data_IF_467644578950
#
_entry.id   IF_467644578950
#
_cell.length_a   1.000
_cell.length_b   1.000
_cell.length_c   1.000
_cell.angle_alpha   90.00
_cell.angle_beta   90.00
_cell.angle_gamma   90.00
#
_symmetry.space_group_name_H-M   'P 1'
#
loop_
_entity.id
_entity.type
_entity.pdbx_description
1 polymer ?
#
# COMPACT_ATOMS: atom_id res chain seq x y z
N UNK A 1 -20.09 -8.41 8.29
CA UNK A 1 -19.20 -8.74 6.83
C UNK A 1 -18.25 -10.16 7.36
N UNK A 2 -17.86 -10.90 6.42
CA UNK A 2 -16.86 -11.93 6.66
C UNK A 2 -15.49 -11.36 6.00
N UNK A 3 -14.17 -11.70 6.55
CA UNK A 3 -13.31 -10.94 5.64
C UNK A 3 -13.03 -11.49 3.97
N UNK A 4 -13.47 -12.79 3.85
CA UNK A 4 -13.65 -13.33 2.35
C UNK A 4 -14.37 -12.87 1.33
N UNK A 5 -15.59 -12.32 1.97
CA UNK A 5 -16.68 -11.82 1.39
C UNK A 5 -16.15 -10.14 0.90
N UNK A 6 -15.79 -9.52 2.18
CA UNK A 6 -14.95 -7.92 1.64
C UNK A 6 -13.85 -8.46 0.57
N UNK A 7 -13.15 -9.72 0.41
CA UNK A 7 -11.99 -10.02 -0.58
C UNK A 7 -12.65 -9.95 -1.59
N UNK A 8 -13.79 -10.92 -2.08
CA UNK A 8 -14.30 -11.08 -3.13
C UNK A 8 -15.05 -9.60 -3.75
N UNK A 9 -15.94 -9.23 -2.91
CA UNK A 9 -16.15 -7.68 -3.46
C UNK A 9 -15.00 -6.75 -3.68
N UNK A 10 -13.94 -6.59 -2.90
CA UNK A 10 -13.13 -6.16 -3.73
C UNK A 10 -12.00 -6.38 -5.30
N UNK A 11 -12.31 -7.57 -4.91
CA UNK A 11 -12.00 -8.28 -6.41
C UNK A 11 -12.98 -7.84 -7.39
N UNK A 12 -14.36 -8.06 -7.15
CA UNK A 12 -15.35 -7.25 -8.13
C UNK A 12 -14.86 -6.40 -8.71
N UNK A 13 -15.13 -5.13 -7.64
CA UNK A 13 -14.83 -4.09 -7.98
C UNK A 13 -13.81 -3.56 -9.02
N UNK A 14 -12.53 -3.82 -8.62
CA UNK A 14 -11.28 -4.02 -9.36
C UNK A 14 -11.32 -4.60 -10.86
N UNK A 15 -12.13 -5.98 -10.94
CA UNK A 15 -12.39 -6.50 -12.18
C UNK A 15 -13.40 -5.78 -13.49
N UNK A 16 -14.43 -5.32 -12.92
CA UNK A 16 -15.05 -4.12 -13.50
C UNK A 16 -14.52 -3.05 -13.55
N UNK A 17 -13.64 -2.40 -13.04
CA UNK A 17 -12.82 -1.38 -13.04
C UNK A 17 -11.93 -1.39 -14.22
N UNK A 18 -11.41 -2.87 -14.51
CA UNK A 18 -10.86 -3.38 -16.02
C UNK A 18 -9.44 -3.38 -15.30
N UNK A 19 -8.99 -4.31 -13.90
CA UNK A 19 -7.63 -4.09 -13.44
C UNK A 19 -7.89 -5.57 -13.82
N UNK A 20 -6.62 -6.70 -14.14
CA UNK A 20 -6.01 -7.78 -14.21
C UNK A 20 -5.72 -7.93 -12.55
N UNK A 21 -6.36 -8.94 -11.71
CA UNK A 21 -6.14 -9.14 -10.23
C UNK A 21 -5.66 -10.54 -10.35
N UNK A 22 -4.47 -10.53 -9.25
CA UNK A 22 -3.87 -11.67 -8.88
C UNK A 22 -5.06 -12.45 -7.94
N UNK A 23 -4.97 -13.99 -7.51
CA UNK A 23 -5.39 -14.94 -7.01
C UNK A 23 -4.79 -14.46 -5.11
N UNK A 24 -6.02 -14.75 -4.35
CA UNK A 24 -5.80 -14.66 -3.01
C UNK A 24 -4.17 -15.05 -2.70
N UNK A 25 -3.72 -14.20 -2.01
CA UNK A 25 -2.59 -14.47 -1.07
C UNK A 25 -3.35 -14.89 0.57
N UNK A 26 -3.57 -16.43 0.45
CA UNK A 26 -3.72 -16.94 1.72
C UNK A 26 -2.84 -17.51 2.56
N UNK A 27 -1.40 -17.40 1.94
CA UNK A 27 -0.23 -18.00 2.76
C UNK A 27 0.03 -16.50 3.54
N UNK A 28 0.50 -17.70 5.20
CA UNK A 28 0.85 -16.18 6.08
C UNK A 28 2.36 -16.20 6.77
N UNK A 29 3.04 -15.62 6.94
CA UNK A 29 2.07 -13.99 7.16
C UNK A 29 2.22 -13.62 5.43
N UNK A 30 1.29 -12.22 5.66
CA UNK A 30 1.38 -11.97 4.47
C UNK A 30 0.88 -9.99 4.23
N UNK A 31 1.90 -9.45 3.56
CA UNK A 31 1.96 -7.67 3.55
C UNK A 31 0.95 -7.41 2.61
N UNK A 32 0.29 -8.12 1.30
CA UNK A 32 -0.59 -7.43 0.45
C UNK A 32 -1.78 -9.18 1.09
N UNK A 33 -3.10 -9.31 0.40
CA UNK A 33 -4.30 -10.02 0.21
C UNK A 33 -4.11 -10.00 -1.25
N UNK A 34 -4.02 -8.95 -2.09
CA UNK A 34 -4.25 -8.98 -3.64
C UNK A 34 -3.10 -8.11 -3.92
N UNK A 35 -2.86 -8.33 -5.57
CA UNK A 35 -2.04 -7.33 -6.29
C UNK A 35 -3.31 -7.06 -7.69
N UNK A 36 -3.22 -5.70 -7.73
CA UNK A 36 -3.98 -5.43 -8.97
C UNK A 36 -3.14 -4.72 -10.07
N UNK A 37 -3.35 -4.80 -11.22
CA UNK A 37 -2.87 -3.95 -12.67
C UNK A 37 -3.59 -3.39 -13.28
N UNK A 38 -3.88 -1.88 -13.98
CA UNK A 38 -4.13 -1.34 -14.90
C UNK A 38 -3.56 -0.13 -15.79
N UNK A 39 -2.96 -1.22 -16.65
CA UNK A 39 -1.85 -0.04 -17.57
C UNK A 39 -0.79 0.34 -15.98
N UNK A 40 -0.04 1.76 -15.79
CA UNK A 40 0.56 2.09 -15.44
C UNK A 40 0.26 1.84 -13.46
N UNK A 41 -1.27 1.73 -13.20
CA UNK A 41 -1.63 1.67 -11.97
C UNK A 41 -1.30 -0.08 -11.38
N UNK A 42 -0.72 0.13 -10.60
CA UNK A 42 -0.23 -1.73 -9.88
C UNK A 42 -0.69 -0.68 -7.67
N UNK A 43 -1.87 -1.93 -7.48
CA UNK A 43 -2.46 -1.92 -6.82
C UNK A 43 -1.73 -3.40 -5.95
N UNK A 44 -1.38 -2.75 -4.42
CA UNK A 44 -0.55 -4.13 -3.17
C UNK A 44 -1.81 -4.08 -2.10
N UNK A 45 -3.40 -4.67 -2.44
CA UNK A 45 -4.48 -4.33 -1.66
C UNK A 45 -4.07 -5.56 -0.56
N UNK A 46 -4.39 -4.78 0.98
CA UNK A 46 -4.56 -4.97 2.33
C UNK A 46 -5.89 -5.44 2.58
N UNK A 47 -6.66 -6.24 3.00
CA UNK A 47 -8.01 -6.72 3.48
C UNK A 47 -7.99 -6.86 4.86
N UNK A 48 -8.52 -6.24 5.86
CA UNK A 48 -8.79 -6.34 7.18
C UNK A 48 -9.97 -5.31 7.31
N UNK A 49 -10.88 -6.30 8.25
CA UNK A 49 -12.22 -6.43 8.93
C UNK A 49 -12.25 -4.64 9.57
N UNK A 50 -10.57 -4.97 10.50
CA UNK A 50 -10.90 -3.65 11.12
C UNK A 50 -9.26 -3.54 11.08
N UNK A 51 -9.20 -2.10 10.68
CA UNK A 51 -7.97 -1.18 10.88
C UNK A 51 -6.72 -1.73 11.49
N UNK A 52 -7.17 -1.88 12.86
CA UNK A 52 -6.65 -2.28 14.08
C UNK A 52 -5.67 -3.23 13.63
N UNK A 53 -6.17 -4.11 12.89
CA UNK A 53 -5.30 -5.37 12.57
C UNK A 53 -3.91 -5.24 11.92
N UNK A 54 -3.99 -3.86 11.10
CA UNK A 54 -2.32 -3.54 10.82
C UNK A 54 -1.64 -3.65 11.57
N UNK A 55 0.01 -4.01 11.12
CA UNK A 55 1.25 -3.85 12.11
C UNK A 55 1.83 -3.20 11.41
N UNK A 56 3.07 -2.47 12.04
CA UNK A 56 3.89 -1.52 11.50
C UNK A 56 4.71 -2.29 10.54
N UNK A 57 4.88 -3.55 10.73
CA UNK A 57 5.99 -4.37 10.06
C UNK A 57 5.54 -4.78 8.72
N UNK A 58 4.09 -5.34 9.16
CA UNK A 58 3.32 -5.21 7.73
C UNK A 58 3.05 -3.88 6.78
N UNK A 59 3.20 -3.11 7.31
CA UNK A 59 2.59 -1.78 6.51
C UNK A 59 4.37 -1.19 5.99
N UNK A 60 4.85 -1.37 6.80
CA UNK A 60 6.52 -0.96 6.43
C UNK A 60 7.14 -1.87 5.04
N UNK A 61 6.69 -3.59 4.70
CA UNK A 61 6.87 -3.94 4.22
C UNK A 61 6.20 -3.73 2.33
N UNK A 62 5.05 -3.38 3.28
CA UNK A 62 3.92 -3.03 1.96
C UNK A 62 4.45 -1.60 1.24
N UNK A 63 4.91 -0.33 2.26
CA UNK A 63 5.75 0.57 1.22
C UNK A 63 7.28 0.28 0.75
N UNK A 64 8.00 -0.57 1.26
CA UNK A 64 9.08 -1.25 0.61
C UNK A 64 8.56 -1.65 -0.65
N UNK A 65 7.58 -2.45 -0.76
CA UNK A 65 7.42 -3.83 -1.42
C UNK A 65 6.77 -2.52 -2.85
N UNK A 66 5.78 -1.57 -2.62
CA UNK A 66 4.62 -0.66 -3.52
C UNK A 66 6.39 0.12 -4.38
N UNK A 67 7.37 0.59 -3.19
CA UNK A 67 8.74 1.59 -3.54
C UNK A 67 9.29 0.56 -5.28
N UNK A 68 9.72 -0.67 -4.41
CA UNK A 68 10.56 -1.39 -5.41
C UNK A 68 9.75 -1.87 -6.77
N UNK A 69 8.71 -2.21 -6.44
CA UNK A 69 7.60 -2.95 -7.62
C UNK A 69 6.79 -1.30 -8.49
N UNK A 70 6.78 0.12 -7.94
CA UNK A 70 5.71 0.68 -8.64
C UNK A 70 4.57 0.59 -8.50
N UNK A 71 4.13 0.25 -7.40
CA UNK A 71 2.44 0.14 -6.84
C UNK A 71 2.08 0.93 -5.78
N UNK A 72 0.97 1.22 -5.69
CA UNK A 72 0.03 1.70 -4.52
C UNK A 72 -0.33 0.90 -3.46
N UNK A 73 0.24 0.89 -2.15
CA UNK A 73 -0.15 -0.17 -1.38
C UNK A 73 -1.47 0.45 -0.54
N UNK A 74 -2.87 0.24 -0.22
CA UNK A 74 -3.73 0.20 0.03
C UNK A 74 -4.86 -0.36 1.03
N UNK A 75 -5.12 -0.10 2.06
CA UNK A 75 -5.86 -1.36 2.84
C UNK A 75 -7.52 -1.03 2.57
N UNK A 76 -8.20 -2.19 2.38
CA UNK A 76 -9.45 -2.05 2.15
C UNK A 76 -10.13 -2.45 3.61
N UNK A 77 -11.14 -1.77 4.55
CA UNK A 77 -11.34 -2.55 5.27
C UNK A 77 -13.18 -2.29 6.10
N UNK A 78 -13.66 -2.32 7.17
CA UNK A 78 -14.62 -1.74 7.25
C UNK A 78 -15.14 -1.44 8.56
N UNK A 79 -14.16 -1.62 9.72
CA UNK A 79 -14.05 -0.41 11.02
C UNK A 79 -12.86 -0.18 11.43
N UNK A 80 -12.88 0.82 12.13
CA UNK A 80 -11.94 0.82 13.47
C UNK A 80 -12.31 1.02 14.30
N UNK A 81 -11.43 0.71 15.80
CA UNK A 81 -11.83 0.03 17.15
C UNK A 81 -13.34 -0.74 16.69
N UNK A 82 -14.26 0.21 17.48
CA UNK A 82 -15.68 -0.51 17.52
C UNK A 82 -16.83 0.50 16.40
N UNK A 83 -16.02 1.19 15.75
CA UNK A 83 -16.70 2.32 15.02
C UNK A 83 -16.56 1.66 13.08
N UNK A 84 -18.03 1.55 12.98
CA UNK A 84 -17.79 1.70 11.19
C UNK A 84 -16.60 2.86 10.22
N UNK A 85 -16.28 2.15 9.32
CA UNK A 85 -15.45 3.20 8.40
C UNK A 85 -16.82 4.04 7.65
N UNK A 86 -16.78 5.26 8.06
CA UNK A 86 -17.86 6.44 7.03
C UNK A 86 -17.67 6.09 5.82
N UNK A 87 -18.62 6.40 4.68
CA UNK A 87 -18.08 6.20 3.30
C UNK A 87 -18.13 7.83 3.07
N UNK A 88 -16.88 7.84 1.63
CA UNK A 88 -16.16 9.03 1.25
C UNK A 88 -15.24 9.33 2.35
N UNK A 89 -15.15 8.77 2.92
CA UNK A 89 -13.57 9.37 3.97
C UNK A 89 -12.42 7.95 3.85
N UNK A 90 -11.21 8.89 4.06
CA UNK A 90 -10.01 8.50 3.25
C UNK A 90 -9.93 7.98 4.98
N UNK A 91 -8.89 7.51 5.29
CA UNK A 91 -8.06 6.57 6.89
C UNK A 91 -6.87 6.69 6.20
N UNK A 92 -5.96 6.96 7.57
CA UNK A 92 -4.50 6.25 7.43
C UNK A 92 -3.83 5.58 8.48
N UNK A 93 -3.34 4.37 8.31
CA UNK A 93 -2.92 3.61 9.43
C UNK A 93 -1.25 3.64 8.76
N UNK A 94 0.08 4.17 9.54
CA UNK A 94 1.24 3.30 9.30
C UNK A 94 1.73 4.09 7.74
N UNK A 95 1.11 5.60 7.85
CA UNK A 95 1.09 6.14 6.52
C UNK A 95 0.52 5.01 5.26
N UNK A 96 -0.03 3.93 5.38
CA UNK A 96 -1.01 3.71 4.44
C UNK A 96 -2.27 4.22 4.20
N UNK A 97 -2.47 4.48 2.96
CA UNK A 97 -4.20 5.02 3.00
C UNK A 97 -5.61 3.50 3.42
N UNK A 98 -6.45 3.94 4.04
CA UNK A 98 -7.29 2.95 3.88
C UNK A 98 -8.96 3.30 3.88
N UNK A 99 -9.66 2.85 3.00
CA UNK A 99 -10.81 3.02 3.04
C UNK A 99 -11.91 2.03 3.25
N UNK A 100 -13.09 2.35 2.91
CA UNK A 100 -13.86 0.91 3.06
C UNK A 100 -14.74 0.45 1.45
N UNK A 101 -15.30 -0.59 1.63
CA UNK A 101 -15.68 -1.37 0.39
C UNK A 101 -16.20 0.14 -0.75
N UNK A 102 -17.47 0.89 -0.38
CA UNK A 102 -18.06 1.66 -1.14
C UNK A 102 -17.32 2.82 -1.69
N UNK A 103 -16.48 3.92 -0.35
CA UNK A 103 -15.45 4.50 -1.00
C UNK A 103 -14.68 4.20 -2.08
N UNK A 104 -14.38 2.74 -1.87
CA UNK A 104 -13.74 2.06 -2.80
C UNK A 104 -14.16 2.23 -4.07
N UNK A 105 -15.32 1.38 -4.42
CA UNK A 105 -16.33 1.74 -5.23
C UNK A 105 -16.61 2.39 -5.72
N UNK A 106 -17.25 3.59 -5.30
CA UNK A 106 -17.37 5.01 -5.71
C UNK A 106 -16.07 5.45 -6.60
N UNK A 107 -14.53 5.76 -5.82
CA UNK A 107 -13.92 5.86 -6.38
C UNK A 107 -13.34 5.48 -7.91
N UNK A 108 -13.67 3.95 -8.03
CA UNK A 108 -12.50 3.31 -9.03
C UNK A 108 -14.22 2.87 -10.27
N UNK A 109 -15.52 3.24 -9.73
CA UNK A 109 -16.74 2.85 -10.97
C UNK A 109 -17.30 3.86 -11.21
N UNK A 110 -17.97 4.23 -10.12
CA UNK A 110 -18.54 5.53 -10.09
C UNK A 110 -17.26 7.04 -10.38
N UNK A 111 -16.37 6.84 -10.45
CA UNK A 111 -15.12 7.91 -10.88
C UNK A 111 -15.74 9.28 -9.99
N UNK A 112 -16.06 8.76 -8.45
CA UNK A 112 -16.71 10.45 -7.84
C UNK A 112 -15.47 9.90 -6.32
N UNK A 113 -14.24 11.00 -6.40
CA UNK A 113 -13.21 10.49 -5.56
C UNK A 113 -13.84 11.05 -3.66
N UNK A 114 -12.97 10.89 -3.34
CA UNK A 114 -13.33 11.00 -1.72
C UNK A 114 -12.79 12.52 -1.08
N UNK A 115 -13.33 13.34 -0.36
CA UNK A 115 -13.06 14.45 0.09
C UNK A 115 -12.77 14.43 1.42
N UNK A 116 -13.01 13.70 2.21
CA UNK A 116 -12.69 13.73 3.25
C UNK A 116 -11.76 12.78 4.09
N UNK A 117 -10.74 12.99 5.29
CA UNK A 117 -9.79 12.70 6.06
C UNK A 117 -9.96 12.31 7.10
N UNK A 118 -10.38 11.10 7.82
CA UNK A 118 -9.92 11.12 9.01
C UNK A 118 -8.53 11.14 9.69
N UNK A 119 -8.40 12.17 11.12
CA UNK A 119 -7.42 12.30 11.28
C UNK A 119 -7.75 11.96 13.28
N UNK A 120 -6.29 12.53 14.24
CA UNK A 120 -7.01 12.50 15.37
C UNK A 120 -7.67 13.89 15.61
N UNK A 121 -8.97 13.72 16.41
CA UNK A 121 -9.68 14.76 16.30
C UNK A 121 -10.84 15.01 15.75
N UNK A 122 -11.09 14.50 14.71
CA UNK A 122 -12.40 14.54 13.86
C UNK A 122 -11.86 14.10 11.82
N UNK A 123 -13.09 14.99 11.66
CA UNK A 123 -13.02 14.47 10.16
C UNK A 123 -12.56 15.80 9.72
N UNK A 124 -11.51 16.19 8.08
CA UNK A 124 -11.20 17.25 8.48
C UNK A 124 -10.97 17.00 6.53
N UNK A 125 -10.96 18.20 5.79
CA UNK A 125 -11.25 18.85 4.16
C UNK A 125 -9.97 19.61 4.17
N UNK A 126 -9.16 19.34 2.76
CA UNK A 126 -8.91 19.81 2.40
C UNK A 126 -9.12 21.33 1.04
N UNK A 127 -8.81 22.55 1.30
CA UNK A 127 -9.67 23.25 0.68
C UNK A 127 -8.69 23.85 -0.08
N UNK A 128 -9.78 24.47 -1.05
CA UNK A 128 -8.91 25.68 -2.30
C UNK A 128 -8.50 26.76 -1.69
N UNK A 129 -7.34 27.34 -1.13
CA UNK A 129 -6.93 28.37 -0.20
C UNK A 129 -7.06 29.34 -1.03
N UNK A 130 -6.78 29.53 -2.41
CA UNK A 130 -6.87 30.40 -3.06
C UNK A 130 -8.27 30.95 -3.93
N UNK A 131 -9.42 30.17 -3.69
CA UNK A 131 -10.68 30.36 -3.84
C UNK A 131 -11.08 30.59 -2.41
N UNK A 132 -10.72 30.26 -1.21
CA UNK A 132 -10.96 30.58 -0.28
C UNK A 132 -10.82 32.58 -0.01
N UNK A 133 -8.98 32.81 -0.46
CA UNK A 133 -8.90 34.25 -0.49
C UNK A 133 -9.39 34.87 -1.45
N UNK A 134 -9.64 34.60 -2.62
CA UNK A 134 -10.21 35.31 -3.50
C UNK A 134 -11.95 35.62 -3.05
N UNK A 135 -12.65 35.06 -2.64
CA UNK A 135 -13.74 35.14 -2.12
C UNK A 135 -14.29 35.98 -0.79
N UNK A 136 -13.27 35.54 0.33
CA UNK A 136 -13.18 36.47 1.29
C UNK A 136 -12.78 37.75 1.25
N UNK A 137 -11.95 38.51 0.02
CA UNK A 137 -11.76 39.79 -0.69
C UNK A 137 -12.87 40.52 -1.54
N UNK A 138 -13.48 39.17 -2.36
CA UNK A 138 -14.71 39.76 -2.98
C UNK A 138 -15.93 40.46 -1.67
N UNK A 139 -16.21 39.45 -0.50
CA UNK A 139 -16.71 39.64 0.61
C UNK A 139 -16.65 41.06 1.20
N UNK A 140 -15.76 41.46 1.03
CA UNK A 140 -14.96 42.20 1.46
C UNK A 140 -14.67 42.05 3.08
N UNK A 141 -14.43 40.62 3.72
CA UNK A 141 -13.90 40.37 4.82
C UNK A 141 -12.45 40.56 4.99
N UNK A 142 -12.28 41.01 6.38
CA UNK A 142 -10.81 40.76 6.62
C UNK A 142 -10.46 39.50 7.64
N UNK A 143 -9.56 39.12 7.45
CA UNK A 143 -9.25 38.17 7.68
C UNK A 143 -9.54 37.42 9.49
N UNK A 144 -9.35 38.56 10.25
CA UNK A 144 -10.04 38.47 11.46
C UNK A 144 -11.77 38.44 11.67
N UNK A 145 -12.53 38.98 10.41
CA UNK A 145 -13.93 39.02 10.49
C UNK A 145 -14.07 37.65 10.24
N UNK A 146 -13.59 36.79 9.25
CA UNK A 146 -13.92 35.40 8.84
C UNK A 146 -13.37 34.73 10.08
N UNK A 147 -12.45 34.40 10.39
CA UNK A 147 -11.83 34.08 11.30
C UNK A 147 -12.82 34.08 12.87
N UNK A 148 -13.55 35.15 13.06
CA UNK A 148 -14.56 35.60 14.32
C UNK A 148 -16.14 34.64 13.66
N UNK A 149 -16.58 34.92 12.30
CA UNK A 149 -17.14 34.22 12.39
C UNK A 149 -17.13 32.19 11.90
N UNK A 150 -16.01 32.03 11.82
CA UNK A 150 -16.11 30.78 11.95
C UNK A 150 -15.67 29.55 12.85
N UNK A 151 -14.84 30.89 14.21
CA UNK A 151 -14.67 30.15 15.04
C UNK A 151 -13.23 29.53 15.67
N UNK A 152 -12.48 30.16 14.36
CA UNK A 152 -11.16 29.76 14.74
C UNK A 152 -9.82 30.84 14.59
N UNK A 153 -8.56 31.10 14.41
CA UNK A 153 -7.83 31.68 14.83
C UNK A 153 -7.86 32.46 13.15
N UNK A 154 -7.10 34.15 13.66
CA UNK A 154 -6.76 34.74 12.42
C UNK A 154 -5.77 33.97 11.42
N UNK A 155 -4.80 33.50 12.65
CA UNK A 155 -3.68 32.69 11.68
C UNK A 155 -4.08 31.45 11.43
N UNK A 156 -5.31 30.79 11.72
CA UNK A 156 -5.58 29.50 10.71
C UNK A 156 -6.19 30.03 9.68
N UNK A 157 -6.93 31.27 9.36
CA UNK A 157 -7.60 31.42 8.53
C UNK A 157 -6.29 31.85 7.17
N UNK A 158 -5.30 32.73 8.12
CA UNK A 158 -4.18 32.48 6.78
C UNK A 158 -3.48 31.41 6.43
N UNK A 159 -3.34 30.41 7.20
CA UNK A 159 -2.77 29.12 6.96
C UNK A 159 -3.61 28.38 5.67
N UNK A 160 -4.68 29.03 5.85
CA UNK A 160 -6.26 28.24 4.76
C UNK A 160 -5.69 28.82 3.29
N UNK A 161 -5.89 30.05 3.78
CA UNK A 161 -5.37 30.67 2.48
C UNK A 161 -3.73 30.63 1.34
N UNK A 162 -2.49 30.03 2.35
CA UNK A 162 -1.30 30.09 2.10
C UNK A 162 -0.63 29.31 1.48
N UNK A 163 -1.57 27.95 2.60
CA UNK A 163 -0.90 26.69 2.63
C UNK A 163 -1.83 25.66 1.99
N UNK A 164 -2.65 25.91 1.92
CA UNK A 164 -3.73 24.78 1.19
C UNK A 164 -4.02 23.84 2.29
N UNK A 165 -4.20 24.12 3.23
CA UNK A 165 -4.23 23.07 4.65
C UNK A 165 -5.71 22.46 4.48
N UNK A 166 -5.41 21.42 5.61
CA UNK A 166 -6.81 20.88 6.03
C UNK A 166 -7.45 21.64 6.92
N UNK A 167 -8.87 21.76 7.05
CA UNK A 167 -9.93 22.09 7.83
C UNK A 167 -10.88 21.38 8.15
N UNK A 168 -11.13 21.51 9.53
CA UNK A 168 -12.42 20.42 9.78
C UNK A 168 -13.68 20.57 9.32
N UNK A 169 -14.55 19.45 8.73
CA UNK A 169 -15.70 19.43 8.02
C UNK A 169 -16.91 20.58 8.30
N UNK A 170 -17.07 21.00 9.99
CA UNK A 170 -17.48 22.06 10.26
C UNK A 170 -17.53 23.47 9.43
N UNK A 171 -15.99 23.82 9.95
CA UNK A 171 -15.39 25.07 9.38
C UNK A 171 -15.34 25.38 7.61
N UNK A 172 -15.66 24.10 7.31
CA UNK A 172 -15.86 24.16 5.68
C UNK A 172 -17.08 24.44 5.00
N UNK A 173 -18.51 23.79 5.63
CA UNK A 173 -19.08 23.94 5.81
C UNK A 173 -19.39 25.51 6.28
N UNK A 174 -19.67 25.76 7.43
CA UNK A 174 -19.52 26.91 7.30
C UNK A 174 -19.10 28.36 6.79
N UNK A 175 -17.70 27.92 5.55
CA UNK A 175 -16.98 28.64 5.05
C UNK A 175 -17.98 28.38 3.49
N UNK A 176 -18.47 27.73 3.03
CA UNK A 176 -19.06 27.59 1.57
C UNK A 176 -20.57 28.20 1.83
N UNK A 177 -21.19 27.95 3.07
CA UNK A 177 -22.33 28.40 3.00
C UNK A 177 -22.50 30.32 3.11
N UNK A 178 -21.50 30.57 4.12
CA UNK A 178 -21.03 32.24 4.32
C UNK A 178 -20.68 32.50 2.59
N UNK A 179 -19.68 31.85 2.11
CA UNK A 179 -18.61 32.38 1.04
C UNK A 179 -19.92 31.93 -0.66
N UNK A 180 -21.01 31.08 -0.64
CA UNK A 180 -21.65 30.51 -1.68
C UNK A 180 -20.52 29.70 -2.55
N UNK A 181 -19.28 29.31 -2.10
CA UNK A 181 -18.80 28.84 -3.27
C UNK A 181 -18.23 27.24 -2.61
N UNK A 182 -17.68 26.78 -3.65
CA UNK A 182 -17.06 25.03 -3.13
C UNK A 182 -15.61 25.41 -3.01
N UNK A 183 -15.52 24.79 -1.87
CA UNK A 183 -13.84 24.76 -1.59
C UNK A 183 -13.16 23.27 -1.18
N UNK A 184 -14.20 22.33 -0.85
CA UNK A 184 -13.72 21.00 -0.64
C UNK A 184 -13.09 20.47 -1.79
N UNK A 185 -11.39 19.93 -1.55
CA UNK A 185 -10.69 19.16 -3.23
C UNK A 185 -10.91 17.71 -2.93
N UNK A 186 -11.20 17.30 -4.11
CA UNK A 186 -11.15 16.04 -4.33
C UNK A 186 -9.69 14.83 -3.77
N UNK A 187 -9.89 14.28 -3.30
CA UNK A 187 -8.55 13.92 -2.94
C UNK A 187 -8.13 12.45 -3.64
N UNK A 188 -6.82 12.11 -4.71
CA UNK A 188 -6.44 10.74 -5.06
C UNK A 188 -6.05 9.79 -3.93
N UNK A 189 -6.65 8.38 -3.90
CA UNK A 189 -6.53 7.27 -2.88
C UNK A 189 -5.26 7.03 -3.16
N UNK A 190 -4.80 7.01 -4.93
CA UNK A 190 -3.29 6.62 -5.28
C UNK A 190 -2.30 7.53 -4.92
N UNK A 191 -2.32 8.65 -4.94
CA UNK A 191 -1.39 9.44 -4.12
C UNK A 191 -0.83 9.63 -2.85
N UNK A 192 -0.70 8.29 -2.27
CA UNK A 192 -0.06 8.83 -0.72
C UNK A 192 0.46 9.88 -0.36
N UNK A 193 1.51 10.44 -1.13
CA UNK A 193 2.35 11.63 -1.08
C UNK A 193 1.86 12.94 -1.10
N UNK A 194 0.75 13.25 -1.14
CA UNK A 194 -0.94 13.73 -1.26
C UNK A 194 -1.24 14.48 0.28
N UNK A 195 -1.65 13.04 0.85
CA UNK A 195 -2.22 12.77 1.85
C UNK A 195 -1.84 12.80 3.53
N UNK A 196 0.06 12.94 2.91
CA UNK A 196 1.04 12.86 3.67
C UNK A 196 0.83 14.33 4.16
N UNK A 197 1.53 15.40 3.10
CA UNK A 197 1.29 16.43 3.46
C UNK A 197 0.42 17.24 4.56
N UNK A 198 -0.57 17.14 3.85
CA UNK A 198 -2.13 17.20 4.95
C UNK A 198 -1.96 16.62 5.98
N UNK A 199 -1.62 15.87 6.99
CA UNK A 199 -1.71 15.23 8.39
C UNK A 199 -0.28 15.92 8.94
N UNK A 200 0.32 16.07 8.55
CA UNK A 200 1.76 17.34 9.07
C UNK A 200 0.95 18.52 9.42
N UNK A 201 0.27 18.95 8.64
CA UNK A 201 -0.50 20.81 8.69
C UNK A 201 -1.44 20.93 9.88
N UNK A 202 -2.08 19.29 10.22
CA UNK A 202 -3.14 19.11 10.87
C UNK A 202 -2.54 19.26 12.35
N UNK A 203 -1.57 18.38 12.37
CA UNK A 203 -0.52 17.82 13.69
C UNK A 203 0.32 19.34 14.38
N UNK A 204 -0.08 20.57 13.23
CA UNK A 204 1.00 21.88 13.51
C UNK A 204 -0.38 22.78 14.12
N UNK A 205 -1.67 22.63 13.82
CA UNK A 205 -2.75 23.35 14.59
C UNK A 205 -3.15 23.17 15.82
N UNK A 206 -2.88 21.87 16.17
CA UNK A 206 -3.56 21.69 17.74
C UNK A 206 -2.30 21.78 18.89
N UNK A 207 -2.01 22.88 19.75
CA UNK A 207 -1.67 22.92 20.57
C UNK A 207 -0.95 22.14 21.56
N UNK A 208 0.31 21.83 22.15
CA UNK A 208 1.08 20.18 22.62
C UNK A 208 0.48 20.39 24.21
N UNK A 209 -0.60 20.22 24.66
CA UNK A 209 -0.55 19.24 26.57
C UNK A 209 -0.59 17.90 26.53
N UNK A 210 0.48 17.89 27.18
CA UNK A 210 0.73 16.20 27.88
C UNK A 210 -0.42 15.61 28.31
N UNK A 211 -0.09 14.09 27.82
CA UNK A 211 0.06 13.11 28.66
C UNK A 211 1.13 11.90 28.50
N UNK A 212 2.30 11.55 28.88
CA UNK A 212 2.23 11.18 30.06
C UNK A 212 1.93 9.74 30.71
N UNK A 213 3.09 9.10 30.46
CA UNK A 213 3.48 7.93 30.62
C UNK A 213 3.73 6.81 30.18
N UNK A 214 5.41 6.05 29.96
CA UNK A 214 5.43 4.73 30.15
C UNK A 214 4.80 3.73 29.29
N UNK A 215 5.95 2.73 28.34
CA UNK A 215 6.33 1.68 28.79
C UNK A 215 7.08 1.06 27.95
N UNK A 216 8.34 1.05 28.53
CA UNK A 216 9.28 0.07 27.94
C UNK A 216 9.86 -0.34 26.45
N UNK A 217 10.71 0.00 25.84
CA UNK A 217 11.31 -0.83 24.73
C UNK A 217 11.94 -2.17 24.87
N UNK A 218 11.23 -3.19 25.02
CA UNK A 218 11.89 -4.03 25.14
C UNK A 218 12.51 -4.88 24.01
N UNK A 219 14.21 -5.06 24.22
CA UNK A 219 15.12 -5.57 23.40
C UNK A 219 14.32 -6.41 22.18
N UNK A 220 14.14 -6.71 20.97
CA UNK A 220 13.90 -7.22 19.80
C UNK A 220 14.77 -8.26 20.30
N UNK A 221 14.38 -9.77 20.65
CA UNK A 221 14.99 -10.73 20.80
C UNK A 221 15.88 -11.23 19.58
N UNK A 222 17.15 -11.00 19.75
CA UNK A 222 18.31 -11.70 18.64
C UNK A 222 17.77 -12.88 18.82
N UNK A 223 17.19 -13.90 17.68
CA UNK A 223 16.73 -14.91 17.49
C UNK A 223 18.08 -15.22 16.00
N UNK A 224 19.23 -16.27 16.57
CA UNK A 224 19.49 -16.90 16.12
C UNK A 224 19.02 -17.73 14.56
N UNK A 225 19.35 -17.59 13.63
CA UNK A 225 18.81 -18.03 12.61
C UNK A 225 18.83 -19.36 12.67
N UNK A 226 17.83 -20.69 11.99
CA UNK A 226 17.74 -21.68 12.38
C UNK A 226 18.42 -21.79 10.82
N UNK A 227 18.38 -23.33 10.92
CA UNK A 227 19.65 -24.15 9.86
C UNK A 227 18.78 -23.99 8.51
N UNK A 228 17.64 -23.98 8.56
CA UNK A 228 17.00 -23.97 7.11
C UNK A 228 16.78 -22.13 7.02
N UNK A 229 16.76 -21.08 7.51
CA UNK A 229 16.93 -19.88 7.13
C UNK A 229 18.10 -19.63 7.21
N UNK A 230 19.51 -20.20 7.22
CA UNK A 230 20.64 -19.74 6.91
C UNK A 230 21.21 -20.81 5.84
N UNK A 231 20.63 -21.75 5.11
CA UNK A 231 20.70 -21.80 4.02
C UNK A 231 19.74 -21.33 2.78
N UNK A 232 18.49 -20.55 3.28
CA UNK A 232 17.83 -19.78 2.67
C UNK A 232 18.64 -18.92 2.14
N UNK A 233 19.37 -17.94 3.40
CA UNK A 233 19.82 -16.99 2.95
C UNK A 233 21.25 -16.95 2.05
N UNK A 234 21.74 -18.25 2.35
CA UNK A 234 22.72 -18.77 0.92
C UNK A 234 22.39 -18.54 -0.28
N UNK A 235 21.65 -18.82 -0.07
CA UNK A 235 20.56 -18.93 -1.77
C UNK A 235 20.46 -17.54 -2.18
N UNK A 236 20.37 -16.60 -1.38
CA UNK A 236 19.97 -15.52 -1.73
C UNK A 236 21.23 -14.74 -1.91
N UNK A 237 22.09 -15.03 -1.12
CA UNK A 237 23.66 -14.53 -1.55
C UNK A 237 24.17 -14.80 -2.78
N UNK A 238 23.79 -16.10 -3.49
CA UNK A 238 24.05 -16.51 -4.63
C UNK A 238 23.41 -14.89 -5.35
N UNK A 239 22.14 -15.35 -5.45
CA UNK A 239 21.34 -14.14 -6.34
C UNK A 239 21.88 -12.43 -6.53
N UNK A 240 22.12 -12.51 -5.04
CA UNK A 240 23.34 -10.89 -4.85
C UNK A 240 24.22 -10.63 -5.70
N UNK A 241 25.15 -11.92 -5.51
CA UNK A 241 26.40 -12.33 -6.08
C UNK A 241 26.41 -12.01 -7.60
N UNK A 242 25.58 -12.71 -8.03
CA UNK A 242 24.73 -12.53 -9.72
C UNK A 242 24.94 -11.27 -9.98
N UNK A 243 24.72 -10.46 -9.21
CA UNK A 243 24.49 -8.53 -9.84
C UNK A 243 23.02 -7.81 -9.69
N UNK A 244 22.13 -8.86 -8.71
CA UNK A 244 20.87 -8.55 -8.63
C UNK A 244 20.73 -7.58 -7.09
N UNK A 245 19.79 -6.41 -6.76
CA UNK A 245 20.00 -6.14 -5.14
C UNK A 245 18.34 -6.92 -4.64
N UNK A 246 19.49 -7.41 -3.91
CA UNK A 246 18.27 -8.53 -3.11
C UNK A 246 17.49 -7.80 -2.08
N UNK A 247 15.97 -7.88 -2.04
CA UNK A 247 15.57 -7.01 -0.57
C UNK A 247 14.65 -7.88 -0.38
N UNK A 248 15.33 -8.71 0.97
CA UNK A 248 14.56 -9.93 1.82
C UNK A 248 12.55 -9.34 1.93
N UNK A 249 12.08 -10.38 1.92
CA UNK A 249 10.38 -10.16 2.66
C UNK A 249 10.48 -10.99 3.38
N UNK A 250 9.73 -10.74 5.09
CA UNK A 250 9.23 -11.20 5.95
C UNK A 250 7.75 -12.18 5.68
N UNK A 251 7.03 -10.88 5.75
CA UNK A 251 5.66 -11.67 5.13
C UNK A 251 5.33 -11.45 3.59
N UNK A 252 5.95 -11.84 2.46
CA UNK A 252 5.53 -11.91 1.47
C UNK A 252 5.29 -13.59 0.94
N UNK A 253 4.44 -13.90 -0.04
CA UNK A 253 4.71 -14.76 -0.09
C UNK A 253 5.92 -15.63 -0.99
N UNK A 254 7.00 -14.80 -1.37
CA UNK A 254 7.93 -14.77 -1.57
C UNK A 254 9.04 -14.36 -0.38
N UNK A 255 10.12 -14.75 -0.47
CA UNK A 255 11.37 -14.61 0.65
C UNK A 255 11.69 -13.48 -0.11
N UNK A 256 12.21 -13.01 -1.30
CA UNK A 256 12.70 -11.66 -2.00
C UNK A 256 12.07 -11.42 -3.06
N UNK A 257 12.38 -9.97 -3.17
CA UNK A 257 12.39 -9.35 -4.56
C UNK A 257 13.81 -9.12 -5.04
N UNK A 258 14.51 -9.20 -6.13
CA UNK A 258 15.82 -9.16 -6.25
C UNK A 258 15.33 -8.34 -7.82
N UNK A 259 16.39 -7.39 -7.97
CA UNK A 259 16.10 -6.36 -9.05
C UNK A 259 17.43 -6.30 -9.57
N UNK A 260 17.38 -5.65 -11.00
CA UNK A 260 18.75 -5.51 -11.29
C UNK A 260 18.36 -4.42 -12.32
N UNK A 261 19.28 -3.64 -13.43
CA UNK A 261 18.31 -2.24 -13.97
C UNK A 261 16.97 -2.44 -15.03
N UNK A 262 16.57 -3.81 -15.05
CA UNK A 262 15.31 -3.89 -16.39
C UNK A 262 14.93 -4.80 -15.90
N UNK A 263 14.95 -5.60 -15.12
CA UNK A 263 13.76 -6.51 -14.41
C UNK A 263 13.50 -6.82 -12.61
N UNK A 264 12.50 -6.98 -12.45
CA UNK A 264 12.28 -7.35 -11.05
C UNK A 264 11.67 -8.88 -10.91
N UNK A 265 12.64 -9.74 -10.31
CA UNK A 265 12.08 -11.12 -9.78
C UNK A 265 11.70 -11.30 -8.42
N UNK A 266 10.21 -11.89 -8.48
CA UNK A 266 9.93 -12.31 -6.95
C UNK A 266 10.81 -13.96 -6.39
N UNK A 267 11.38 -13.47 -5.45
CA UNK A 267 12.44 -14.88 -5.39
C UNK A 267 11.74 -15.49 -4.33
N UNK A 268 10.84 -16.73 -4.76
CA UNK A 268 11.06 -17.92 -3.60
C UNK A 268 12.23 -18.76 -3.53
N UNK A 269 12.53 -19.47 -2.12
CA UNK A 269 13.43 -20.47 -1.43
C UNK A 269 12.73 -21.14 -0.19
N UNK A 270 12.72 -22.61 -0.85
CA UNK A 270 12.97 -23.82 -0.13
C UNK A 270 13.36 -25.08 -0.38
N UNK A 271 12.83 -26.19 0.43
CA UNK A 271 13.27 -27.58 -0.58
C UNK A 271 12.10 -27.99 -1.63
N UNK A 272 12.53 -28.69 -2.57
CA UNK A 272 10.93 -28.88 -3.25
C UNK A 272 10.25 -30.00 -2.16
N UNK A 273 8.95 -29.65 -2.04
CA UNK A 273 7.73 -29.96 -1.44
C UNK A 273 6.05 -29.48 -2.12
N UNK A 274 5.32 -30.12 -1.65
CA UNK A 274 3.69 -29.46 -2.05
C UNK A 274 3.22 -28.29 -1.76
N UNK A 275 3.82 -27.67 -0.51
CA UNK A 275 3.79 -26.49 -0.01
C UNK A 275 4.38 -25.34 -1.17
N UNK A 276 5.63 -25.89 -1.28
CA UNK A 276 6.05 -25.11 -2.61
C UNK A 276 5.95 -24.61 -4.20
N UNK A 277 4.68 -25.80 -4.46
CA UNK A 277 4.20 -26.07 -5.72
C UNK A 277 3.02 -25.17 -5.52
N UNK A 278 2.18 -24.75 -4.32
CA UNK A 278 1.00 -24.22 -4.36
C UNK A 278 1.65 -22.36 -3.96
N UNK A 279 3.12 -22.35 -3.47
CA UNK A 279 3.90 -21.12 -3.24
C UNK A 279 3.59 -20.43 -4.78
N UNK A 280 4.04 -21.54 -5.69
CA UNK A 280 4.58 -20.91 -7.19
C UNK A 280 3.46 -20.87 -7.79
N UNK A 281 2.69 -21.82 -7.52
CA UNK A 281 1.18 -21.03 -8.06
C UNK A 281 0.97 -20.14 -8.28
N UNK A 282 0.85 -19.46 -6.44
CA UNK A 282 0.29 -17.82 -6.13
C UNK A 282 1.59 -16.90 -6.92
N UNK A 283 2.75 -17.43 -6.61
CA UNK A 283 3.54 -16.82 -7.52
C UNK A 283 3.90 -16.12 -8.32
N UNK A 284 3.41 -17.16 -9.51
CA UNK A 284 2.32 -17.30 -10.75
C UNK A 284 1.91 -16.05 -11.14
N UNK A 285 0.78 -16.44 -10.47
CA UNK A 285 -0.52 -15.17 -10.53
C UNK A 285 -0.01 -13.83 -10.05
N UNK A 286 0.51 -14.12 -9.01
CA UNK A 286 1.41 -12.43 -8.39
C UNK A 286 1.73 -11.80 -10.03
N UNK A 287 3.66 -12.66 -10.20
CA UNK A 287 4.38 -12.38 -11.10
C UNK A 287 3.70 -11.41 -12.19
N UNK A 288 2.59 -12.39 -13.05
CA UNK A 288 1.55 -11.96 -14.12
C UNK A 288 1.24 -10.65 -13.98
N UNK A 289 0.39 -10.32 -13.11
CA UNK A 289 0.25 -9.40 -12.38
C UNK A 289 1.04 -7.77 -12.45
N UNK A 290 2.25 -8.15 -11.34
CA UNK A 290 3.41 -7.46 -11.25
C UNK A 290 4.10 -6.88 -12.46
N UNK A 291 4.09 -8.05 -13.47
CA UNK A 291 5.09 -7.99 -14.61
C UNK A 291 6.06 -7.83 -14.32
N UNK A 292 6.78 -8.90 -13.50
CA UNK A 292 7.88 -9.79 -13.24
C UNK A 292 8.46 -11.08 -13.31
N UNK A 293 9.67 -11.17 -13.13
CA UNK A 293 10.20 -12.46 -13.25
C UNK A 293 9.28 -13.66 -12.26
N UNK A 294 9.02 -14.72 -12.67
CA UNK A 294 8.98 -15.68 -11.31
C UNK A 294 10.01 -16.73 -10.95
N UNK A 295 10.80 -16.79 -9.86
CA UNK A 295 11.21 -17.90 -9.44
C UNK A 295 12.02 -18.51 -7.83
N UNK A 296 11.80 -19.65 -8.07
CA UNK A 296 11.71 -20.84 -6.96
C UNK A 296 12.82 -20.89 -6.90
N UNK A 297 13.98 -20.66 -6.00
CA UNK A 297 15.36 -21.25 -5.78
C UNK A 297 15.46 -22.47 -4.85
N UNK A 298 15.45 -23.90 -5.33
CA UNK A 298 15.40 -25.02 -4.76
C UNK A 298 16.83 -25.54 -3.96
N UNK A 299 16.76 -25.98 -2.68
CA UNK A 299 17.93 -26.80 -2.25
C UNK A 299 17.68 -27.74 -2.16
N UNK A 300 18.14 -28.55 -3.21
CA UNK A 300 18.02 -30.47 -3.32
C UNK A 300 17.96 -30.28 -4.83
N UNK A 301 17.39 -31.39 -5.27
CA UNK A 301 16.18 -31.23 -6.57
C UNK A 301 14.57 -31.46 -6.57
N UNK A 302 14.00 -30.69 -7.84
CA UNK A 302 13.06 -30.53 -8.38
C UNK A 302 12.60 -31.70 -8.94
N UNK A 303 11.39 -31.64 -9.04
CA UNK A 303 10.67 -32.41 -9.83
C UNK A 303 10.27 -32.07 -11.52
N UNK A 304 10.21 -30.72 -11.14
CA UNK A 304 9.79 -29.73 -12.35
C UNK A 304 10.47 -28.71 -12.31
N UNK A 305 10.39 -28.49 -13.73
CA UNK A 305 10.90 -26.59 -14.34
C UNK A 305 10.48 -25.57 -13.95
N UNK A 306 9.03 -25.86 -14.13
CA UNK A 306 8.27 -24.93 -13.46
C UNK A 306 7.03 -25.08 -12.80
N UNK A 307 6.62 -24.20 -12.75
CA UNK A 307 5.11 -24.17 -12.13
C UNK A 307 4.40 -23.05 -13.10
N UNK A 308 3.75 -22.87 -13.82
CA UNK A 308 3.31 -21.80 -14.34
C UNK A 308 4.39 -20.54 -15.27
N UNK A 309 3.99 -19.23 -14.76
CA UNK A 309 5.37 -18.73 -15.41
C UNK A 309 6.54 -18.51 -13.95
N UNK A 310 6.36 -19.48 -13.28
CA UNK A 310 7.29 -19.29 -11.97
C UNK A 310 7.99 -20.89 -12.21
N UNK A 311 9.61 -20.29 -12.23
CA UNK A 311 10.74 -20.87 -12.76
C UNK A 311 11.47 -21.76 -11.65
N UNK A 312 11.69 -23.07 -11.46
CA UNK A 312 12.37 -24.17 -10.60
C UNK A 312 13.89 -24.16 -10.93
N UNK A 313 14.91 -23.25 -10.14
CA UNK A 313 16.09 -23.54 -10.22
C UNK A 313 16.66 -24.08 -9.29
N UNK A 314 17.45 -25.35 -9.20
CA UNK A 314 18.10 -26.05 -8.34
C UNK A 314 19.61 -25.21 -7.36
N UNK A 315 20.51 -25.33 -6.21
CA UNK A 315 21.13 -24.96 -6.14
C UNK A 315 22.16 -25.24 -6.68
N UNK A 316 22.44 -25.81 -7.23
CA UNK A 316 23.60 -26.62 -8.31
C UNK A 316 23.87 -26.22 -9.50
N UNK A 317 22.17 -25.39 -10.20
CA UNK A 317 22.28 -24.44 -11.35
C UNK A 317 22.65 -23.12 -11.12
N UNK A 318 22.04 -22.87 -10.35
CA UNK A 318 22.20 -21.25 -9.94
C UNK A 318 23.87 -21.05 -9.50
N UNK A 319 25.11 -21.61 -8.96
CA UNK A 319 26.33 -21.65 -8.81
C UNK A 319 27.28 -21.71 -9.90
N UNK A 320 26.09 -22.05 -10.95
CA UNK A 320 27.08 -22.35 -12.44
C UNK A 320 26.88 -20.82 -13.05
N UNK A 321 25.76 -20.10 -13.21
CA UNK A 321 25.18 -18.81 -13.19
C UNK A 321 26.78 -17.66 -13.02
N UNK A 322 26.96 -17.21 -14.35
CA UNK A 322 27.64 -16.24 -14.67
C UNK A 322 27.52 -14.75 -13.95
N UNK A 323 26.28 -14.20 -14.42
CA UNK A 323 25.70 -13.29 -13.93
C UNK A 323 24.43 -12.90 -13.73
N UNK A 324 23.05 -12.25 -14.69
CA UNK A 324 21.66 -11.47 -14.20
C UNK A 324 21.35 -12.29 -15.74
N UNK A 325 22.27 -11.99 -16.28
CA UNK A 325 21.28 -12.67 -17.85
C UNK A 325 21.08 -13.72 -18.08
N UNK A 326 21.90 -14.92 -16.71
CA UNK A 326 21.96 -16.23 -17.12
C UNK A 326 20.50 -16.69 -16.37
N UNK A 327 19.94 -15.66 -15.31
CA UNK A 327 19.13 -16.30 -14.43
C UNK A 327 17.97 -16.33 -15.17
N UNK A 328 18.00 -14.70 -15.47
CA UNK A 328 16.41 -14.19 -16.55
C UNK A 328 16.39 -15.13 -18.03
N UNK A 329 16.93 -15.47 -18.41
CA UNK A 329 17.52 -15.90 -19.59
C UNK A 329 16.40 -17.78 -19.31
N UNK A 330 16.87 -18.55 -18.24
CA UNK A 330 16.73 -19.35 -17.78
C UNK A 330 15.15 -19.26 -16.94
N UNK A 331 14.70 -18.05 -16.40
CA UNK A 331 13.44 -17.93 -16.01
C UNK A 331 12.48 -17.49 -17.29
N UNK A 332 12.79 -16.81 -18.31
CA UNK A 332 12.10 -16.84 -19.32
C UNK A 332 11.76 -17.81 -20.20
N UNK A 333 12.94 -18.77 -20.61
CA UNK A 333 12.98 -20.39 -21.33
C UNK A 333 11.80 -21.05 -20.53
N UNK A 334 11.75 -20.70 -19.16
CA UNK A 334 10.98 -21.66 -17.77
C UNK A 334 9.39 -21.37 -17.81
N UNK A 335 9.36 -20.48 -18.18
CA UNK A 335 7.83 -19.80 -18.60
C UNK A 335 6.85 -20.36 -19.67
N UNK A 336 6.49 -21.31 -18.96
CA UNK A 336 5.31 -22.08 -19.77
C UNK A 336 4.40 -20.50 -20.08
N UNK A 337 4.03 -20.50 -21.53
CA UNK A 337 3.06 -19.18 -21.11
C UNK A 337 1.67 -20.18 -21.27
N UNK A 338 0.37 -19.44 -20.66
CA UNK A 338 -0.44 -19.93 -20.43
C UNK A 338 -1.66 -20.13 -21.66
N UNK A 339 -1.69 -21.54 -21.67
CA UNK A 339 -2.52 -21.43 -23.32
C UNK A 339 -4.17 -20.52 -23.00
N UNK A 340 -3.96 -19.37 -23.83
CA UNK A 340 -5.10 -18.17 -23.90
C UNK A 340 -6.27 -19.37 -24.09
#
# INVERSE_FOLDING_TARGET
>A
MSRDILADQTIEVLRHAGFLVSDKCDIRPRSFDIAARRGETLLLCKILLNLDGLTEETANEMHVLSEILGGTPLVIGEKTRDQPLEDNVIYTRYKITAVNIQTFYDYFIENIPPMVTASPGGLYVPIDGSALKEARIENNLSLGSLAGIVGVSRRTISKYEDEGMHASIDTVLILEDLLQIELAQPIDILNPAALQTAQKTISDSSNPSKIGGISSVAPAAENKPTVETAAENEMLTYVSTLGFDVKETAHAPFRAVSKDKNSIILTGVSKYNASTLKRAHLMSSISDVLQTGSVFLINGNSKVKSVESTAFIEKKELVRMSGPEDLIETIEERKVPEKK
#
